data_IF_482052786290
#
_entry.id   IF_482052786290
#
_cell.length_a   1.000
_cell.length_b   1.000
_cell.length_c   1.000
_cell.angle_alpha   90.00
_cell.angle_beta   90.00
_cell.angle_gamma   90.00
#
_symmetry.space_group_name_H-M   'P 1'
#
loop_
_entity.id
_entity.type
_entity.pdbx_description
1 polymer ?
#
# COMPACT_ATOMS: atom_id res chain seq x y z
N UNK A 1 -32.99 -13.56 9.16
CA UNK A 1 -31.60 -13.58 9.43
C UNK A 1 -30.27 -12.57 9.05
N UNK A 2 -29.97 -12.24 10.77
CA UNK A 2 -29.33 -11.49 10.83
C UNK A 2 -27.69 -11.62 10.67
N UNK A 3 -26.91 -11.31 9.90
CA UNK A 3 -25.15 -11.76 10.01
C UNK A 3 -24.54 -10.51 10.73
N UNK A 4 -24.50 -10.57 11.84
CA UNK A 4 -23.62 -10.08 12.77
C UNK A 4 -22.48 -9.97 11.84
N UNK A 5 -21.53 -8.72 11.90
CA UNK A 5 -20.89 -8.65 10.53
C UNK A 5 -18.85 -9.22 11.73
N UNK A 6 -18.80 -10.01 11.19
CA UNK A 6 -16.96 -9.79 11.94
C UNK A 6 -16.41 -8.66 11.80
N UNK A 7 -15.74 -8.05 12.84
CA UNK A 7 -14.60 -7.06 13.09
C UNK A 7 -15.23 -5.75 13.08
N UNK A 8 -15.81 -5.32 14.05
CA UNK A 8 -15.42 -4.13 14.55
C UNK A 8 -14.16 -4.27 14.87
N UNK A 9 -13.14 -3.77 14.23
CA UNK A 9 -12.02 -3.03 14.75
C UNK A 9 -10.70 -3.66 15.02
N UNK A 10 -10.79 -4.78 14.04
CA UNK A 10 -9.25 -4.79 13.95
C UNK A 10 -8.41 -4.37 12.47
N UNK A 11 -7.65 -3.58 13.11
CA UNK A 11 -6.74 -2.98 12.21
C UNK A 11 -5.75 -4.19 11.13
N UNK A 12 -5.78 -4.03 9.92
CA UNK A 12 -5.51 -5.30 9.12
C UNK A 12 -3.59 -5.55 9.37
N UNK A 13 -3.53 -6.81 9.25
CA UNK A 13 -2.33 -6.80 9.81
C UNK A 13 -1.15 -6.59 8.82
N UNK A 14 0.03 -6.26 9.32
CA UNK A 14 0.86 -5.27 8.06
C UNK A 14 1.20 -6.15 6.67
N UNK A 15 1.19 -7.77 6.96
CA UNK A 15 0.97 -8.58 5.66
C UNK A 15 -0.10 -8.29 5.06
N UNK A 16 -1.33 -8.26 5.62
CA UNK A 16 -2.90 -7.88 4.52
C UNK A 16 -2.52 -6.96 4.05
N UNK A 17 -2.50 -5.70 4.82
CA UNK A 17 -1.98 -4.35 4.23
C UNK A 17 -1.15 -4.45 2.76
N UNK A 18 0.06 -4.92 2.97
CA UNK A 18 1.35 -5.35 2.44
C UNK A 18 0.63 -5.61 0.64
N UNK A 19 -0.32 -6.93 0.97
CA UNK A 19 -1.01 -7.59 -0.12
C UNK A 19 -2.04 -6.74 -0.81
N UNK A 20 -2.87 -6.03 -0.19
CA UNK A 20 -3.72 -4.92 -0.60
C UNK A 20 -3.10 -3.77 -1.26
N UNK A 21 -1.98 -3.37 -0.63
CA UNK A 21 -1.58 -2.12 -1.98
C UNK A 21 -0.66 -2.97 -2.96
N UNK A 22 -0.09 -4.27 -3.42
CA UNK A 22 0.29 -4.62 -4.27
C UNK A 22 -0.85 -4.77 -4.78
N UNK A 23 -1.56 -5.25 -5.01
CA UNK A 23 -2.73 -6.07 -5.76
C UNK A 23 -3.82 -4.69 -6.18
N UNK A 24 -3.79 -3.65 -5.34
CA UNK A 24 -4.05 -2.30 -6.08
C UNK A 24 -3.11 -1.73 -7.08
N UNK A 25 -1.69 -1.88 -6.75
CA UNK A 25 -0.27 -1.66 -7.97
C UNK A 25 -0.69 -2.26 -9.00
N UNK A 26 -0.81 -3.72 -9.01
CA UNK A 26 -1.03 -4.63 -10.00
C UNK A 26 -2.16 -4.20 -11.15
N UNK A 27 -3.22 -3.61 -10.41
CA UNK A 27 -4.66 -3.31 -10.84
C UNK A 27 -4.47 -2.10 -11.55
N UNK A 28 -3.83 -0.92 -10.57
CA UNK A 28 -3.99 0.17 -11.79
C UNK A 28 -2.84 0.74 -12.23
N UNK A 29 -1.52 0.10 -12.06
CA UNK A 29 -0.25 0.22 -12.77
C UNK A 29 0.09 1.46 -12.69
N UNK A 30 1.04 1.87 -13.29
CA UNK A 30 1.79 2.87 -13.43
C UNK A 30 2.84 3.73 -12.24
N UNK A 31 2.77 4.43 -12.13
CA UNK A 31 3.92 4.76 -10.72
C UNK A 31 3.21 5.32 -9.33
N UNK A 32 4.07 5.10 -8.97
CA UNK A 32 3.69 4.40 -7.22
C UNK A 32 4.40 5.46 -6.12
N UNK A 33 3.80 6.86 -5.47
CA UNK A 33 4.46 7.01 -4.47
C UNK A 33 4.04 7.22 -3.42
N UNK A 34 4.39 7.21 -2.15
CA UNK A 34 3.66 7.28 -0.80
C UNK A 34 2.37 8.68 -0.60
N UNK A 35 2.02 9.23 -1.33
CA UNK A 35 1.46 10.21 -1.42
C UNK A 35 -0.07 9.19 -1.94
N UNK A 36 0.49 8.61 -2.80
CA UNK A 36 -0.53 8.20 -4.06
C UNK A 36 -1.03 6.61 -3.26
N UNK A 37 -0.35 6.18 -2.63
CA UNK A 37 -0.76 5.30 -1.82
C UNK A 37 -1.61 5.55 -0.69
N UNK A 38 -1.02 6.28 -0.18
CA UNK A 38 -1.96 7.16 1.00
C UNK A 38 -3.74 7.54 1.04
N UNK A 39 -3.39 7.65 -0.53
CA UNK A 39 -5.04 8.14 -0.80
C UNK A 39 -5.61 6.76 -1.34
N UNK A 40 -5.02 5.48 -1.68
CA UNK A 40 -5.44 4.47 -2.11
C UNK A 40 -5.67 3.94 -0.51
N UNK A 41 -4.87 3.68 0.18
CA UNK A 41 -5.23 3.22 1.63
C UNK A 41 -6.45 4.15 2.06
N UNK A 42 -6.72 5.41 1.93
CA UNK A 42 -8.18 5.74 2.94
C UNK A 42 -9.23 5.66 1.81
N UNK A 43 -9.22 5.20 0.57
CA UNK A 43 -10.42 4.73 -0.30
C UNK A 43 -10.62 3.40 0.61
N UNK A 44 -9.99 2.68 0.43
CA UNK A 44 -10.05 1.34 0.93
C UNK A 44 -10.23 1.20 2.68
N UNK A 45 -10.74 2.14 3.12
CA UNK A 45 -10.90 2.00 4.45
C UNK A 45 -9.96 2.40 5.59
N UNK A 46 -8.81 2.92 5.33
CA UNK A 46 -7.53 2.65 6.02
C UNK A 46 -6.73 3.96 6.11
N UNK A 47 -7.68 4.95 7.02
CA UNK A 47 -7.37 6.17 6.61
C UNK A 47 -6.47 6.55 7.42
N UNK A 48 -5.30 8.02 7.44
CA UNK A 48 -4.33 7.88 8.37
C UNK A 48 -3.15 7.31 9.08
N UNK A 49 -2.96 6.64 7.80
CA UNK A 49 -1.53 5.73 8.11
C UNK A 49 -0.29 6.77 8.33
N UNK A 50 0.79 6.44 8.76
CA UNK A 50 1.59 7.00 8.59
C UNK A 50 2.24 7.04 7.39
N UNK A 51 2.78 8.36 6.84
CA UNK A 51 3.92 7.92 5.97
C UNK A 51 5.20 7.34 5.81
N UNK A 52 5.59 6.73 7.13
CA UNK A 52 6.50 5.83 7.45
C UNK A 52 6.65 4.87 7.10
N UNK A 53 5.47 4.23 8.10
CA UNK A 53 4.47 3.12 7.15
C UNK A 53 4.29 2.96 6.13
N UNK A 54 3.62 3.78 5.39
CA UNK A 54 3.73 3.27 3.57
C UNK A 54 4.63 3.12 3.00
N UNK A 55 5.95 3.92 3.68
CA UNK A 55 7.38 3.89 2.88
C UNK A 55 7.77 2.22 3.58
N UNK A 56 7.60 1.87 4.59
CA UNK A 56 8.13 0.74 4.97
C UNK A 56 6.98 -0.38 4.56
N UNK A 57 6.09 -0.67 3.54
CA UNK A 57 5.56 -1.43 2.95
C UNK A 57 5.54 -1.09 1.69
N UNK A 58 6.50 -0.04 1.13
CA UNK A 58 6.78 0.08 -0.19
C UNK A 58 8.28 -0.59 -0.10
N UNK A 59 9.24 -0.75 0.64
CA UNK A 59 10.34 -1.09 0.69
C UNK A 59 10.34 -2.95 1.15
N UNK A 60 9.56 -3.07 1.79
CA UNK A 60 9.69 -4.49 2.22
C UNK A 60 8.77 -5.48 0.39
N UNK A 61 7.65 -4.15 0.12
CA UNK A 61 7.38 -5.30 -1.55
C UNK A 61 8.32 -4.96 -2.64
N UNK A 62 9.32 -4.14 -2.88
CA UNK A 62 10.65 -3.72 -3.35
C UNK A 62 11.86 -4.62 -2.80
N UNK A 63 12.01 -5.32 -1.50
CA UNK A 63 13.00 -6.06 -1.04
C UNK A 63 12.71 -6.97 -1.24
N UNK A 64 11.27 -7.61 -1.42
CA UNK A 64 10.70 -8.80 -2.13
C UNK A 64 10.58 -9.03 -3.09
N UNK A 65 11.14 -7.74 -4.51
CA UNK A 65 11.11 -8.27 -5.87
C UNK A 65 9.51 -7.64 -6.90
N UNK A 66 8.54 -7.33 -6.21
CA UNK A 66 7.71 -7.10 -6.50
C UNK A 66 7.49 -5.76 -7.03
N UNK A 67 8.28 -4.62 -6.37
CA UNK A 67 8.37 -3.61 -7.09
C UNK A 67 9.69 -2.95 -7.29
N UNK A 68 10.23 -2.33 -8.45
CA UNK A 68 11.18 -1.40 -8.78
C UNK A 68 11.33 -0.22 -8.01
N UNK A 69 12.19 0.25 -7.88
CA UNK A 69 12.75 1.65 -7.03
C UNK A 69 13.12 2.69 -7.71
N UNK A 70 12.93 3.66 -8.44
CA UNK A 70 13.13 4.51 -9.04
C UNK A 70 13.66 5.92 -8.86
N UNK A 71 14.57 6.04 -8.46
CA UNK A 71 15.18 6.93 -7.32
C UNK A 71 16.35 8.23 -8.44
N UNK A 72 15.47 9.35 -8.70
CA UNK A 72 16.28 10.74 -9.50
C UNK A 72 16.73 11.92 -8.51
N UNK A 73 17.24 12.84 -8.64
CA UNK A 73 17.91 14.25 -8.00
C UNK A 73 16.04 14.65 -7.29
N UNK A 74 15.62 14.38 -8.11
CA UNK A 74 14.51 15.63 -6.96
C UNK A 74 12.73 14.48 -7.55
N UNK A 75 13.05 12.74 -7.56
CA UNK A 75 11.43 12.20 -7.86
C UNK A 75 11.81 10.81 -7.58
N UNK A 76 11.18 10.54 -6.54
CA UNK A 76 11.36 9.09 -5.90
C UNK A 76 10.16 8.34 -6.59
N UNK A 77 9.50 7.17 -6.96
CA UNK A 77 8.65 6.56 -7.46
C UNK A 77 9.00 5.21 -7.60
N UNK A 78 7.90 4.38 -7.64
CA UNK A 78 7.62 2.79 -7.46
C UNK A 78 6.75 2.27 -8.42
N UNK A 79 7.80 1.49 -9.35
CA UNK A 79 6.72 0.61 -10.47
C UNK A 79 6.76 -1.42 -9.97
N UNK A 80 5.95 -1.08 -10.67
CA UNK A 80 5.58 -3.03 -10.62
C UNK A 80 6.77 -3.34 -11.44
N UNK A 81 7.44 -4.29 -10.98
CA UNK A 81 8.79 -5.22 -11.70
C UNK A 81 7.77 -6.21 -13.07
#
# INVERSE_FOLDING_TARGET
>A
MLCTPPGLGEEPSTAERRALLLTTIRNKGGEWTPRRAAREYSRLGLPGLLRATIRADFAALSRAGHLTLHEAPNRRHYTRT
#
